data_IF_309666838632
#
_entry.id   IF_309666838632
#
_cell.length_a   1.000
_cell.length_b   1.000
_cell.length_c   1.000
_cell.angle_alpha   90.00
_cell.angle_beta   90.00
_cell.angle_gamma   90.00
#
_symmetry.space_group_name_H-M   'P 1'
#
loop_
_entity.id
_entity.type
_entity.pdbx_description
1 polymer ?
#
# COMPACT_ATOMS: atom_id res chain seq x y z
N UNK A 1 4.44 16.39 0.60
CA UNK A 1 3.68 17.97 1.56
C UNK A 1 3.35 17.07 2.68
N UNK A 2 3.27 17.75 3.84
CA UNK A 2 2.91 17.26 4.89
C UNK A 2 2.35 18.53 5.93
N UNK A 3 1.38 17.80 6.86
CA UNK A 3 -0.10 18.64 7.59
C UNK A 3 0.45 18.33 8.94
N UNK A 4 1.77 19.28 9.94
CA UNK A 4 2.27 18.65 10.65
C UNK A 4 1.72 18.53 12.06
N UNK A 5 0.43 19.66 12.14
CA UNK A 5 -0.76 19.72 13.03
C UNK A 5 -1.62 18.47 13.30
N UNK A 6 -1.60 17.66 12.26
CA UNK A 6 -2.41 16.15 12.32
C UNK A 6 -1.48 14.83 11.93
N UNK A 7 -0.17 15.08 11.75
CA UNK A 7 0.88 13.91 11.83
C UNK A 7 0.72 13.25 10.81
N UNK A 8 0.40 14.05 9.66
CA UNK A 8 0.35 13.43 8.33
C UNK A 8 1.15 14.19 7.22
N UNK A 9 2.64 13.11 6.41
CA UNK A 9 2.85 13.44 5.25
C UNK A 9 2.82 12.40 4.19
N UNK A 10 2.78 13.56 3.28
CA UNK A 10 2.69 12.38 1.44
C UNK A 10 4.08 12.50 0.90
N UNK A 11 5.04 11.25 0.93
CA UNK A 11 6.04 11.50 0.42
C UNK A 11 5.50 10.91 -1.17
N UNK A 12 6.86 11.30 -2.22
CA UNK A 12 7.07 10.91 -3.41
C UNK A 12 7.93 10.80 -3.42
N UNK A 13 7.76 9.05 -4.06
CA UNK A 13 9.33 8.76 -4.72
C UNK A 13 9.36 8.92 -6.32
N UNK A 14 9.90 9.64 -6.76
CA UNK A 14 10.76 9.87 -7.86
C UNK A 14 12.16 8.87 -8.61
N UNK A 15 11.61 8.12 -9.32
CA UNK A 15 12.81 7.09 -9.91
C UNK A 15 14.18 8.46 -11.07
N UNK A 16 14.97 8.26 -10.35
CA UNK A 16 16.36 9.21 -11.03
C UNK A 16 16.59 9.33 -12.42
N UNK A 17 16.08 7.64 -13.03
CA UNK A 17 16.11 8.31 -14.24
C UNK A 17 14.36 7.50 -15.14
N UNK A 18 14.48 7.93 -16.55
CA UNK A 18 12.81 7.89 -16.97
C UNK A 18 13.06 6.23 -17.73
N UNK A 19 13.86 5.34 -16.51
CA UNK A 19 13.52 3.96 -17.31
C UNK A 19 12.70 2.90 -17.07
N UNK A 20 12.34 3.51 -15.73
CA UNK A 20 11.07 2.91 -14.92
C UNK A 20 12.13 3.04 -13.28
N UNK A 21 10.78 1.69 -12.44
CA UNK A 21 11.19 1.92 -10.97
C UNK A 21 12.30 0.46 -10.88
N UNK A 22 12.81 1.69 -10.07
CA UNK A 22 14.31 0.43 -9.56
C UNK A 22 14.03 -0.41 -9.09
N UNK A 23 14.86 -1.50 -9.13
CA UNK A 23 14.55 -2.86 -8.18
C UNK A 23 15.36 -2.53 -6.82
N UNK A 24 14.15 -3.21 -6.08
CA UNK A 24 13.84 -2.69 -4.39
C UNK A 24 13.18 -1.84 -3.87
N UNK A 25 12.11 -1.04 -4.77
CA UNK A 25 11.26 -0.50 -4.69
C UNK A 25 10.56 -1.00 -3.30
N UNK A 26 10.04 -2.36 -3.58
CA UNK A 26 9.03 -3.22 -2.59
C UNK A 26 10.34 -3.30 -1.13
N UNK A 27 11.10 -2.93 -1.41
CA UNK A 27 12.39 -3.14 0.82
C UNK A 27 12.06 -1.78 0.29
N UNK A 28 12.10 -0.70 -0.29
CA UNK A 28 12.06 1.02 0.45
C UNK A 28 10.51 1.19 0.90
N UNK A 29 9.53 0.41 0.38
CA UNK A 29 8.46 1.19 0.64
C UNK A 29 8.09 -0.04 2.09
N UNK A 30 8.82 -1.19 2.22
CA UNK A 30 8.62 -1.48 3.21
C UNK A 30 9.44 -1.03 4.59
N UNK A 31 10.39 -0.65 4.00
CA UNK A 31 11.47 0.40 5.04
C UNK A 31 10.74 1.10 5.71
N UNK A 32 10.07 2.33 5.06
CA UNK A 32 9.43 3.46 5.34
C UNK A 32 8.26 2.75 6.32
N UNK A 33 7.71 1.79 6.34
CA UNK A 33 6.37 1.04 6.43
C UNK A 33 6.88 0.98 8.00
N UNK A 34 7.69 0.36 8.62
CA UNK A 34 8.45 0.01 9.27
C UNK A 34 9.38 1.03 10.28
N UNK A 35 9.22 2.27 9.32
CA UNK A 35 9.63 3.44 9.85
C UNK A 35 8.62 4.14 10.64
N UNK A 36 7.28 3.99 9.82
CA UNK A 36 6.09 4.31 10.41
C UNK A 36 5.80 4.06 11.63
N UNK A 37 5.72 2.52 11.78
CA UNK A 37 5.32 1.59 12.82
C UNK A 37 6.14 1.73 13.71
N UNK A 38 7.37 1.60 13.88
CA UNK A 38 8.31 2.24 15.24
C UNK A 38 8.22 3.89 15.84
N UNK A 39 7.12 4.51 14.67
CA UNK A 39 6.90 5.57 15.22
C UNK A 39 5.36 5.87 16.12
N UNK A 40 4.76 4.54 15.50
CA UNK A 40 3.53 4.16 16.54
C UNK A 40 2.25 4.99 15.24
N UNK A 41 2.75 5.20 13.99
CA UNK A 41 2.26 5.53 12.97
C UNK A 41 1.66 4.46 11.91
N UNK A 42 1.24 4.70 10.63
CA UNK A 42 1.18 3.93 9.32
C UNK A 42 1.43 4.11 7.99
N UNK A 43 1.91 3.91 7.18
CA UNK A 43 2.32 4.08 5.70
C UNK A 43 1.44 3.40 4.87
N UNK A 44 1.11 4.26 3.92
CA UNK A 44 0.21 3.53 2.65
C UNK A 44 0.67 4.45 1.15
N UNK A 45 0.57 3.25 0.50
CA UNK A 45 0.75 3.56 -1.50
C UNK A 45 -0.30 4.48 -1.18
N UNK A 46 -0.83 6.04 -1.61
CA UNK A 46 -1.61 6.10 -1.52
C UNK A 46 -2.14 6.66 -3.79
N UNK A 47 -1.13 6.50 -4.57
CA UNK A 47 -0.41 6.52 -6.09
C UNK A 47 0.30 5.84 -6.32
N UNK A 48 0.07 5.01 -7.43
CA UNK A 48 1.05 4.57 -8.05
C UNK A 48 1.21 4.10 -9.54
N UNK A 49 1.30 3.68 -10.73
CA UNK A 49 1.52 3.76 -11.94
C UNK A 49 1.11 2.26 -11.67
N UNK A 50 -0.04 1.44 -12.92
CA UNK A 50 -0.73 0.26 -12.41
C UNK A 50 0.51 -1.11 -12.40
N UNK A 51 1.45 -0.59 -13.32
CA UNK A 51 2.43 -1.54 -13.09
C UNK A 51 3.05 -2.05 -11.85
N UNK A 52 2.81 -1.29 -10.81
CA UNK A 52 3.99 -1.11 -9.54
C UNK A 52 2.39 -1.63 -9.12
N UNK A 53 1.45 -0.81 -8.77
CA UNK A 53 0.29 -1.57 -8.44
C UNK A 53 0.15 -2.91 -8.20
N UNK A 54 0.25 -3.67 -9.23
CA UNK A 54 0.11 -5.14 -9.22
C UNK A 54 0.91 -5.77 -8.58
N UNK A 55 2.17 -5.65 -8.37
CA UNK A 55 3.31 -6.01 -7.36
C UNK A 55 3.55 -6.03 -6.31
N UNK A 56 2.87 -4.68 -6.14
CA UNK A 56 3.32 -4.17 -4.87
C UNK A 56 2.33 -4.41 -3.66
N UNK A 57 2.44 -5.00 -2.51
CA UNK A 57 1.08 -4.90 -1.99
C UNK A 57 0.85 -3.21 -1.51
N UNK A 58 -0.30 -2.84 -2.35
CA UNK A 58 -0.60 -1.33 -1.67
C UNK A 58 -1.66 -1.45 -0.40
N UNK A 59 -1.75 -1.98 0.07
CA UNK A 59 -2.56 -2.34 1.41
C UNK A 59 -1.79 -2.42 2.89
N UNK A 60 -0.68 -2.73 2.21
CA UNK A 60 0.28 -3.43 3.68
C UNK A 60 0.18 -4.65 3.31
N UNK A 61 1.65 -5.31 5.02
CA UNK A 61 1.12 -6.83 4.80
C UNK A 61 0.16 -7.32 5.55
N UNK A 62 -0.03 -8.65 5.18
CA UNK A 62 -1.09 -9.52 6.18
C UNK A 62 -1.15 -9.20 7.74
N UNK A 63 -2.26 -8.47 7.95
CA UNK A 63 -2.62 -8.20 9.13
C UNK A 63 -3.49 -8.42 9.33
N UNK A 64 -4.10 -8.55 10.80
CA UNK A 64 -5.83 -8.75 11.69
C UNK A 64 -6.27 -7.93 10.80
N UNK A 65 -5.90 -6.47 10.97
CA UNK A 65 -6.88 -5.49 10.20
C UNK A 65 -6.96 -5.79 8.58
N UNK A 66 -6.15 -6.03 8.22
CA UNK A 66 -7.10 -6.44 6.30
C UNK A 66 -7.79 -8.32 6.40
N UNK A 67 -7.30 -8.66 7.57
CA UNK A 67 -8.44 -9.71 7.34
C UNK A 67 -9.74 -9.05 7.90
N UNK A 68 -9.90 -7.90 8.32
CA UNK A 68 -11.32 -7.56 8.96
C UNK A 68 -12.08 -7.24 7.56
N UNK A 69 -10.81 -6.59 6.60
CA UNK A 69 -11.17 -5.88 5.32
C UNK A 69 -11.36 -7.01 4.30
N UNK A 70 -11.00 -8.46 4.24
CA UNK A 70 -11.37 -9.43 3.32
C UNK A 70 -12.62 -10.02 3.95
N UNK A 71 -12.70 -10.28 5.21
CA UNK A 71 -14.41 -10.60 5.64
C UNK A 71 -15.33 -9.65 4.85
N UNK A 72 -15.39 -8.65 5.10
CA UNK A 72 -16.39 -7.83 4.54
C UNK A 72 -16.15 -7.67 2.89
N UNK A 73 -15.15 -7.70 2.36
CA UNK A 73 -15.13 -7.80 0.68
C UNK A 73 -15.67 -9.42 0.28
N UNK A 74 -15.38 -10.29 0.91
CA UNK A 74 -16.53 -11.74 0.49
C UNK A 74 -18.09 -11.55 0.94
N UNK A 75 -18.50 -10.55 1.91
CA UNK A 75 -19.39 -10.77 2.47
C UNK A 75 -20.41 -9.78 1.21
N UNK A 76 -19.34 -8.58 0.68
CA UNK A 76 -20.11 -7.68 -0.11
C UNK A 76 -19.91 -8.06 -1.35
N UNK A 77 -18.90 -8.74 -2.25
CA UNK A 77 -18.89 -9.08 -3.13
C UNK A 77 -18.40 -10.54 -3.59
N UNK A 78 -19.51 -11.05 -3.11
CA UNK A 78 -19.50 -13.44 -3.12
C UNK A 78 -18.39 -13.28 -4.29
N UNK A 79 -18.91 -12.06 -5.58
CA UNK A 79 -18.88 -12.97 -7.12
C UNK A 79 -17.18 -12.13 -7.67
N UNK A 80 -16.43 -11.47 -6.66
CA UNK A 80 -15.65 -10.78 -7.09
C UNK A 80 -15.51 -9.54 -8.19
N UNK A 81 -16.36 -9.06 -8.34
CA UNK A 81 -16.97 -8.32 -9.29
C UNK A 81 -15.95 -6.37 -9.53
N UNK A 82 -15.98 -6.10 -7.97
CA UNK A 82 -15.20 -5.17 -7.82
C UNK A 82 -14.25 -4.75 -7.50
N UNK A 83 -13.19 -4.79 -8.48
CA UNK A 83 -11.84 -4.49 -8.52
C UNK A 83 -10.80 -6.55 -8.10
N UNK A 84 -11.11 -6.74 -9.03
CA UNK A 84 -10.51 -8.37 -8.42
C UNK A 84 -9.32 -8.22 -8.26
N UNK A 85 -8.77 -9.34 -7.62
CA UNK A 85 -7.05 -9.25 -7.17
C UNK A 85 -6.61 -8.07 -6.78
N UNK A 86 -7.54 -7.74 -5.30
CA UNK A 86 -7.39 -6.70 -4.55
C UNK A 86 -7.85 -6.98 -3.30
N UNK A 87 -7.09 -6.84 -2.09
CA UNK A 87 -7.46 -7.33 -0.83
C UNK A 87 -7.34 -9.04 -0.92
N UNK A 88 -6.45 -9.40 -1.25
CA UNK A 88 -5.92 -10.89 -2.14
C UNK A 88 -7.44 -11.68 -1.02
N UNK A 89 -8.66 -12.31 -1.47
CA UNK A 89 -9.20 -13.39 -1.28
C UNK A 89 -8.82 -14.46 -1.88
N UNK A 90 -8.76 -15.66 -0.67
CA UNK A 90 -7.98 -16.81 -1.40
C UNK A 90 -8.83 -17.61 -2.50
#
# INVERSE_FOLDING_TARGET
>A
MAHAGVGVAHLVLQPKEDRGWPPGLDRTIADLRALAQGLGGSAMVLNAPFAIKAELPIFGADSAETEVLRRLKREWDPQDLFNPGRLDLP
#
